data_IF_389715492862
#
_entry.id   IF_389715492862
#
_cell.length_a   1.000
_cell.length_b   1.000
_cell.length_c   1.000
_cell.angle_alpha   90.00
_cell.angle_beta   90.00
_cell.angle_gamma   90.00
#
_symmetry.space_group_name_H-M   'P 1'
#
loop_
_entity.id
_entity.type
_entity.pdbx_description
1 polymer ?
#
# COMPACT_ATOMS: atom_id res chain seq x y z
N UNK A 1 3.20 -6.62 -6.19
CA UNK A 1 4.11 -6.55 -5.27
C UNK A 1 4.39 -7.04 -4.14
N UNK A 2 5.99 -7.55 -3.91
CA UNK A 2 6.24 -8.76 -2.93
C UNK A 2 6.97 -7.98 -1.72
N UNK A 3 6.73 -8.26 0.01
CA UNK A 3 7.26 -7.70 0.91
C UNK A 3 8.37 -7.84 0.83
N UNK A 4 9.31 -6.94 1.30
CA UNK A 4 10.67 -6.37 1.48
C UNK A 4 10.83 -6.17 2.85
N UNK A 5 9.81 -5.42 3.42
CA UNK A 5 10.02 -4.74 5.20
C UNK A 5 8.98 -5.15 6.13
N UNK A 6 9.31 -5.54 6.88
CA UNK A 6 8.17 -6.03 8.26
C UNK A 6 8.46 -5.73 9.27
N UNK A 7 7.78 -4.86 9.63
CA UNK A 7 8.32 -4.41 11.53
C UNK A 7 6.37 -4.34 11.83
N UNK A 8 6.24 -5.54 12.71
CA UNK A 8 5.79 -5.76 13.22
C UNK A 8 4.73 -4.92 14.36
N UNK A 9 5.76 -4.53 14.98
CA UNK A 9 5.39 -3.43 16.38
C UNK A 9 5.12 -1.89 16.01
N UNK A 10 5.67 -1.44 14.90
CA UNK A 10 5.42 -0.01 14.00
C UNK A 10 4.06 -0.40 13.24
N UNK A 11 4.13 -1.67 12.96
CA UNK A 11 2.60 -2.07 12.26
C UNK A 11 2.87 -1.37 10.65
N UNK A 12 3.98 -1.60 9.65
CA UNK A 12 4.53 -0.79 8.55
C UNK A 12 5.52 -2.64 8.09
N UNK A 13 4.25 -2.72 6.71
CA UNK A 13 4.67 -3.54 5.86
C UNK A 13 5.38 -2.55 4.18
N UNK A 14 6.92 -2.63 4.19
CA UNK A 14 6.92 -1.98 2.34
C UNK A 14 7.30 -3.38 1.77
N UNK A 15 7.08 -3.14 0.71
CA UNK A 15 7.15 -3.65 -0.71
C UNK A 15 8.73 -3.48 -1.37
N UNK A 16 9.17 -4.56 -2.39
CA UNK A 16 9.97 -4.24 -3.35
C UNK A 16 9.71 -3.60 -4.34
N UNK A 17 10.84 -2.80 -4.58
CA UNK A 17 10.06 -1.52 -5.48
C UNK A 17 10.11 -2.25 -7.01
N UNK A 18 8.72 -1.87 -8.14
CA UNK A 18 8.53 -2.51 -9.06
C UNK A 18 8.61 -1.20 -9.75
N UNK A 19 9.35 -1.73 -10.83
CA UNK A 19 9.50 -1.07 -12.33
C UNK A 19 8.28 -0.53 -12.62
N UNK A 20 8.12 0.75 -12.73
CA UNK A 20 6.66 1.62 -13.65
C UNK A 20 6.79 0.90 -15.04
N UNK A 21 5.50 0.41 -15.02
CA UNK A 21 5.19 0.12 -17.10
C UNK A 21 5.16 1.34 -17.41
N UNK A 22 5.83 1.53 -18.91
CA UNK A 22 6.22 2.33 -19.52
C UNK A 22 5.44 2.49 -21.04
N UNK A 23 5.53 3.20 -21.66
CA UNK A 23 4.57 3.04 -22.87
C UNK A 23 5.25 1.78 -23.34
N UNK A 24 6.87 1.32 -23.73
CA UNK A 24 7.82 0.98 -24.42
C UNK A 24 7.39 -0.79 -23.44
N UNK A 25 7.06 -0.69 -22.37
CA UNK A 25 7.03 -1.98 -21.83
C UNK A 25 5.26 -2.00 -21.81
N UNK A 26 4.29 -2.06 -22.45
CA UNK A 26 2.91 -2.43 -22.27
C UNK A 26 2.55 -3.37 -21.29
N UNK A 27 3.22 -4.22 -21.07
CA UNK A 27 2.95 -5.86 -20.17
C UNK A 27 2.69 -5.70 -19.16
N UNK A 28 3.61 -4.61 -18.81
CA UNK A 28 3.27 -4.17 -16.94
C UNK A 28 2.18 -2.84 -17.39
N UNK A 29 0.63 -3.61 -17.50
CA UNK A 29 -0.64 -2.65 -17.41
C UNK A 29 -0.97 -1.94 -16.23
N UNK A 30 -0.30 -1.94 -14.77
CA UNK A 30 -0.80 -1.08 -13.89
C UNK A 30 -0.54 0.47 -14.00
N UNK A 31 -0.68 1.17 -15.11
CA UNK A 31 -1.12 2.20 -15.24
C UNK A 31 -2.32 3.30 -15.10
N UNK A 32 -2.11 3.72 -14.16
CA UNK A 32 -3.56 4.50 -14.21
C UNK A 32 -4.29 5.47 -15.94
N UNK A 33 -3.43 5.94 -16.54
CA UNK A 33 -3.42 6.49 -17.53
C UNK A 33 -2.04 6.79 -18.68
N UNK A 34 -1.95 6.93 -19.55
CA UNK A 34 -1.56 7.01 -20.84
C UNK A 34 -0.28 8.41 -20.63
N UNK A 35 -1.21 9.48 -19.63
CA UNK A 35 0.04 10.46 -19.22
C UNK A 35 0.75 9.57 -18.02
N UNK A 36 0.95 8.79 -17.22
CA UNK A 36 1.60 8.76 -16.43
C UNK A 36 2.57 7.40 -16.94
N UNK A 37 1.82 6.01 -17.81
CA UNK A 37 2.86 5.73 -18.88
C UNK A 37 3.78 6.55 -19.43
N UNK A 38 3.57 7.51 -20.04
CA UNK A 38 4.74 8.99 -20.92
C UNK A 38 5.60 9.49 -19.92
N UNK A 39 5.53 9.41 -18.34
CA UNK A 39 6.22 9.86 -17.15
C UNK A 39 6.90 9.25 -17.08
N UNK A 40 6.55 7.49 -17.08
CA UNK A 40 7.23 6.41 -16.82
C UNK A 40 8.40 6.25 -17.89
N UNK A 41 7.88 6.42 -19.00
CA UNK A 41 9.15 6.06 -19.88
C UNK A 41 10.13 7.23 -19.93
N UNK A 42 9.66 8.55 -19.24
CA UNK A 42 10.84 9.48 -18.98
C UNK A 42 11.84 9.57 -18.65
N UNK A 43 11.23 9.46 -17.18
CA UNK A 43 11.53 9.65 -15.66
C UNK A 43 12.33 8.10 -15.45
N UNK A 44 11.99 7.05 -15.70
CA UNK A 44 12.81 5.71 -15.22
C UNK A 44 12.00 5.54 -13.82
N UNK A 45 10.70 5.50 -13.68
CA UNK A 45 9.96 5.62 -12.34
C UNK A 45 9.84 4.35 -11.70
N UNK A 46 10.22 3.78 -10.65
CA UNK A 46 9.45 2.92 -10.02
C UNK A 46 8.33 2.71 -8.69
N UNK A 47 7.83 2.34 -8.44
CA UNK A 47 6.92 2.32 -7.61
C UNK A 47 7.14 1.34 -6.44
N UNK A 48 7.19 2.18 -5.42
CA UNK A 48 6.99 1.44 -3.91
C UNK A 48 5.51 1.21 -2.64
N UNK A 49 5.31 0.61 -2.39
CA UNK A 49 4.18 0.56 -1.28
C UNK A 49 4.51 0.24 0.02
N UNK A 50 3.67 1.21 0.91
CA UNK A 50 4.09 0.67 2.17
C UNK A 50 2.84 0.99 2.35
N UNK A 51 2.43 0.07 3.31
CA UNK A 51 1.19 0.12 4.11
C UNK A 51 1.55 0.42 5.60
N UNK A 52 0.74 1.17 6.28
CA UNK A 52 0.97 1.88 7.69
C UNK A 52 -0.15 0.96 8.26
N UNK A 53 -0.32 0.16 9.67
CA UNK A 53 -1.97 -0.35 10.56
C UNK A 53 -1.27 0.71 11.45
N UNK A 54 -2.59 1.60 11.60
CA UNK A 54 -2.84 2.48 13.08
C UNK A 54 -3.77 1.99 13.53
N UNK A 55 -3.96 2.52 14.88
CA UNK A 55 -5.19 2.21 15.83
C UNK A 55 -6.27 2.76 15.16
N UNK A 56 -7.40 2.13 15.10
CA UNK A 56 -8.33 2.35 15.09
C UNK A 56 -9.20 3.97 16.18
N UNK A 57 -8.32 5.19 15.30
CA UNK A 57 -9.21 6.37 16.28
C UNK A 57 -10.29 6.43 16.15
N UNK A 58 -11.15 6.49 15.04
CA UNK A 58 -12.46 6.83 15.08
C UNK A 58 -13.32 5.40 15.83
N UNK A 59 -14.22 5.89 16.85
CA UNK A 59 -14.72 5.45 18.02
C UNK A 59 -16.32 5.86 17.47
N UNK A 60 -17.28 5.09 16.48
CA UNK A 60 -18.64 5.20 15.91
C UNK A 60 -19.43 5.88 17.35
N UNK A 61 -20.33 7.02 17.13
CA UNK A 61 -21.50 7.42 18.04
C UNK A 61 -22.03 6.11 18.62
N UNK A 62 -22.15 5.88 20.08
CA UNK A 62 -22.72 4.66 20.95
C UNK A 62 -24.28 5.20 20.60
N UNK A 63 -24.92 4.02 20.95
CA UNK A 63 -26.59 4.20 20.43
C UNK A 63 -27.12 5.33 20.83
N UNK A 64 -26.87 5.57 22.72
CA UNK A 64 -27.32 6.65 23.57
C UNK A 64 -26.74 7.93 22.92
N UNK A 65 -26.52 8.07 21.64
CA UNK A 65 -25.74 9.52 21.13
C UNK A 65 -24.50 10.17 22.03
N UNK A 66 -23.85 9.85 22.67
CA UNK A 66 -22.71 10.17 23.54
C UNK A 66 -21.30 10.11 22.77
N UNK A 67 -20.81 11.36 22.77
CA UNK A 67 -19.68 11.40 21.87
C UNK A 67 -18.56 11.05 22.79
N UNK A 68 -17.81 9.85 22.69
CA UNK A 68 -17.08 9.61 22.76
C UNK A 68 -15.57 10.71 22.98
N UNK A 69 -14.89 11.18 24.41
CA UNK A 69 -13.77 11.83 24.28
C UNK A 69 -12.59 11.36 23.27
N UNK A 70 -12.19 12.61 22.74
CA UNK A 70 -11.10 12.50 21.59
C UNK A 70 -10.12 13.11 22.02
N UNK A 71 -8.80 11.65 21.87
CA UNK A 71 -7.71 12.31 22.84
C UNK A 71 -7.04 13.04 21.59
N UNK A 72 -6.78 14.45 22.06
CA UNK A 72 -6.47 15.33 21.10
C UNK A 72 -4.79 15.39 20.80
N UNK A 73 -4.40 15.07 22.81
CA UNK A 73 -2.59 14.90 22.96
C UNK A 73 -1.82 13.45 22.68
N UNK A 74 -2.26 12.82 22.46
CA UNK A 74 -1.91 11.22 22.79
C UNK A 74 -1.28 11.05 23.78
N UNK A 75 -1.96 11.46 24.65
CA UNK A 75 -1.13 11.66 26.08
C UNK A 75 -1.72 10.46 26.66
N UNK A 76 -3.23 9.53 26.30
CA UNK A 76 -3.77 8.32 26.83
C UNK A 76 -3.48 7.39 26.45
N UNK A 77 -2.22 6.84 24.87
CA UNK A 77 -1.88 6.04 24.19
C UNK A 77 -0.21 5.39 25.09
N UNK A 78 -0.67 4.86 25.91
CA UNK A 78 0.42 3.80 26.38
C UNK A 78 1.00 3.23 25.17
N UNK A 79 2.32 2.83 25.83
CA UNK A 79 3.36 2.25 24.15
C UNK A 79 2.32 1.00 23.82
N UNK A 80 1.51 1.17 23.12
CA UNK A 80 0.45 -0.13 22.65
C UNK A 80 0.99 -1.04 21.70
N UNK A 81 1.18 -2.39 21.99
CA UNK A 81 1.94 -3.33 21.00
C UNK A 81 0.73 -3.92 20.31
N UNK A 82 0.86 -3.23 18.83
CA UNK A 82 0.14 -3.72 17.47
C UNK A 82 0.16 -5.60 17.22
N UNK A 83 0.71 -6.07 18.03
CA UNK A 83 0.88 -7.34 17.59
C UNK A 83 0.10 -8.30 19.24
N UNK A 84 -0.22 -7.50 20.22
CA UNK A 84 -1.06 -8.18 22.03
C UNK A 84 -2.34 -7.65 21.73
N UNK A 85 -2.49 -6.12 20.84
CA UNK A 85 -4.03 -5.68 20.92
C UNK A 85 -5.08 -6.17 19.95
N UNK A 86 -6.21 -6.88 20.96
CA UNK A 86 -7.59 -6.65 20.74
C UNK A 86 -8.17 -5.75 20.27
N UNK A 87 -7.96 -4.98 18.59
CA UNK A 87 -8.86 -4.02 18.88
C UNK A 87 -8.84 -3.63 17.66
N UNK A 88 -9.74 -2.34 16.88
CA UNK A 88 -9.85 -2.71 15.67
C UNK A 88 -8.57 -1.73 14.81
N UNK A 89 -8.26 -2.12 14.08
CA UNK A 89 -7.20 -1.43 13.06
C UNK A 89 -7.54 -0.64 11.59
N UNK A 90 -7.04 0.69 12.02
CA UNK A 90 -6.68 1.39 10.60
C UNK A 90 -5.98 0.62 9.42
N UNK A 91 -6.24 0.69 8.21
CA UNK A 91 -4.93 0.36 7.09
C UNK A 91 -5.12 1.60 6.23
N UNK A 92 -4.02 2.03 6.43
CA UNK A 92 -3.63 3.16 5.64
C UNK A 92 -2.34 2.44 4.40
N UNK A 93 -2.77 2.91 3.08
CA UNK A 93 -2.01 2.37 1.94
C UNK A 93 -1.14 3.56 1.29
N UNK A 94 0.12 3.80 0.82
CA UNK A 94 1.11 4.56 0.27
C UNK A 94 1.71 4.01 -0.33
N UNK A 95 1.45 4.60 -2.39
CA UNK A 95 2.68 4.07 -2.75
C UNK A 95 3.20 5.73 -3.46
N UNK A 96 4.46 5.37 -3.68
CA UNK A 96 5.54 6.21 -3.43
C UNK A 96 5.73 5.70 -5.28
N UNK A 97 6.15 6.88 -5.99
CA UNK A 97 6.15 7.19 -7.22
C UNK A 97 8.06 7.70 -6.93
N UNK A 98 9.23 6.65 -7.19
CA UNK A 98 10.32 6.90 -7.04
C UNK A 98 10.93 6.82 -7.82
N UNK A 99 11.85 8.16 -8.81
CA UNK A 99 12.87 8.91 -9.47
C UNK A 99 14.19 8.63 -9.60
N UNK A 100 14.66 7.61 -10.39
CA UNK A 100 15.62 7.41 -10.72
C UNK A 100 16.45 8.35 -10.77
N UNK A 101 17.68 8.78 -10.35
CA UNK A 101 18.76 9.78 -10.47
C UNK A 101 20.37 9.23 -10.64
N UNK A 102 21.08 9.73 -11.61
CA UNK A 102 22.51 9.22 -11.74
C UNK A 102 23.36 10.70 -11.56
N UNK A 103 23.80 10.46 -10.79
CA UNK A 103 25.05 11.59 -10.61
C UNK A 103 25.67 11.99 -11.69
N UNK A 104 25.76 12.71 -12.02
CA UNK A 104 26.73 13.46 -13.68
C UNK A 104 25.68 13.23 -14.79
N UNK A 105 24.38 12.89 -14.77
CA UNK A 105 23.58 12.64 -15.80
C UNK A 105 23.10 14.04 -16.62
N UNK A 106 23.84 14.33 -17.28
CA UNK A 106 23.11 15.55 -18.42
C UNK A 106 21.91 15.54 -19.42
N UNK A 107 20.79 15.74 -19.23
CA UNK A 107 19.63 15.26 -20.23
C UNK A 107 19.47 16.45 -21.32
N UNK A 108 20.05 16.29 -22.26
CA UNK A 108 19.52 16.84 -23.02
C UNK A 108 18.20 17.92 -23.60
N UNK A 109 17.85 19.35 -23.53
CA UNK A 109 16.31 19.49 -23.12
C UNK A 109 15.87 19.60 -24.63
N UNK A 110 16.34 19.12 -25.71
CA UNK A 110 15.67 18.78 -26.87
C UNK A 110 15.85 17.34 -27.88
N UNK A 111 15.97 16.67 -27.32
CA UNK A 111 16.28 15.14 -27.57
C UNK A 111 16.24 14.20 -26.42
N UNK A 112 15.18 12.81 -26.71
CA UNK A 112 15.63 11.80 -25.51
C UNK A 112 16.41 10.55 -26.01
N UNK A 113 17.20 10.91 -26.78
CA UNK A 113 18.50 10.21 -27.22
C UNK A 113 19.63 10.52 -26.45
N UNK A 114 20.38 11.69 -26.25
CA UNK A 114 21.42 12.44 -26.33
C UNK A 114 21.55 12.63 -24.28
N UNK A 115 21.54 11.27 -23.81
CA UNK A 115 22.42 11.54 -22.17
C UNK A 115 23.33 11.44 -22.24
N UNK A 116 24.34 12.03 -21.60
CA UNK A 116 25.61 12.38 -21.44
C UNK A 116 26.02 11.86 -20.02
N UNK A 117 27.02 11.49 -19.67
CA UNK A 117 27.56 11.49 -18.03
C UNK A 117 28.81 12.09 -17.82
N UNK A 118 29.07 12.75 -16.72
CA UNK A 118 30.00 13.38 -16.25
C UNK A 118 30.57 11.92 -14.85
N UNK A 119 32.00 11.59 -15.33
CA UNK A 119 32.30 10.93 -14.77
C UNK A 119 32.97 11.39 -13.87
N UNK A 120 32.78 11.22 -12.57
CA UNK A 120 33.86 11.80 -11.26
C UNK A 120 34.73 10.68 -11.11
N UNK A 121 36.36 10.75 -11.51
CA UNK A 121 37.17 9.85 -11.14
C UNK A 121 37.30 9.60 -9.32
N UNK A 122 37.26 8.68 -8.61
CA UNK A 122 36.87 8.45 -7.23
C UNK A 122 38.30 8.88 -6.73
N UNK A 123 38.02 9.49 -5.31
CA UNK A 123 39.57 10.51 -5.05
C UNK A 123 39.67 9.47 -4.22
N UNK A 124 40.98 8.74 -4.54
CA UNK A 124 41.60 7.74 -3.63
C UNK A 124 41.62 8.19 -1.56
N UNK A 125 40.69 7.19 -0.75
CA UNK A 125 40.85 8.02 0.39
C UNK A 125 39.86 8.49 1.53
N UNK A 126 38.65 8.35 0.76
CA UNK A 126 37.51 8.35 1.29
C UNK A 126 36.58 7.61 0.77
N UNK A 127 35.79 7.50 2.53
CA UNK A 127 35.17 6.21 3.26
C UNK A 127 33.68 6.96 2.98
N UNK A 128 33.23 7.68 2.41
CA UNK A 128 31.85 7.83 2.24
C UNK A 128 31.74 8.55 0.67
N UNK A 129 31.89 7.37 -0.31
CA UNK A 129 31.50 7.28 -1.60
C UNK A 129 29.88 7.99 -1.97
N UNK A 130 29.22 8.77 -2.30
CA UNK A 130 28.30 9.09 -2.21
C UNK A 130 27.72 8.08 -3.50
N UNK A 131 26.79 7.55 -3.25
CA UNK A 131 26.10 6.34 -4.46
C UNK A 131 25.86 7.03 -6.28
N UNK A 132 26.48 6.76 -6.83
CA UNK A 132 26.22 7.09 -8.41
C UNK A 132 25.33 6.82 -8.89
N UNK A 133 23.75 6.01 -8.15
CA UNK A 133 22.58 5.67 -8.35
C UNK A 133 21.77 6.00 -7.50
N UNK A 134 20.49 6.85 -7.50
CA UNK A 134 19.87 6.19 -6.14
C UNK A 134 18.36 6.51 -6.66
N UNK A 135 17.65 6.63 -5.77
CA UNK A 135 16.34 6.56 -5.98
C UNK A 135 15.24 8.06 -5.05
N UNK A 136 15.26 8.50 -5.26
CA UNK A 136 14.35 9.35 -4.53
C UNK A 136 12.58 9.72 -4.60
N UNK A 137 11.78 9.37 -3.52
CA UNK A 137 10.17 9.63 -4.09
C UNK A 137 9.80 10.54 -4.06
N UNK A 138 9.11 10.60 -5.01
CA UNK A 138 9.24 12.30 -6.09
C UNK A 138 7.51 12.83 -5.27
N UNK A 139 6.53 11.51 -5.68
CA UNK A 139 5.20 12.03 -5.22
C UNK A 139 4.24 10.68 -4.95
N UNK A 140 3.39 10.66 -4.81
CA UNK A 140 2.57 9.72 -4.36
C UNK A 140 1.21 9.15 -5.17
N UNK A 141 1.04 8.40 -5.84
CA UNK A 141 0.33 7.48 -6.72
C UNK A 141 -1.11 7.25 -6.16
N UNK A 142 -1.98 8.23 -5.91
CA UNK A 142 -3.34 8.40 -5.08
C UNK A 142 -4.06 7.40 -6.15
N UNK A 143 -3.87 7.29 -7.19
CA UNK A 143 -5.52 5.91 -7.85
C UNK A 143 -4.33 4.47 -7.76
N UNK A 144 -3.44 4.59 -7.20
CA UNK A 144 -2.76 3.31 -6.80
C UNK A 144 -3.29 2.86 -5.71
N UNK A 145 -3.08 3.80 -4.51
CA UNK A 145 -3.45 3.24 -3.35
C UNK A 145 -5.08 3.06 -3.47
N UNK A 146 -5.88 3.39 -3.77
CA UNK A 146 -7.17 3.54 -3.52
C UNK A 146 -6.98 1.62 -4.32
N UNK A 147 -6.90 1.73 -5.87
CA UNK A 147 -6.90 0.26 -6.06
C UNK A 147 -6.44 -0.64 -5.42
N UNK A 148 -5.40 -0.24 -4.53
CA UNK A 148 -4.60 -1.32 -3.05
C UNK A 148 -5.80 -1.57 -2.56
N UNK A 149 -5.97 -0.29 -1.99
CA UNK A 149 -7.50 -0.40 -0.96
C UNK A 149 -8.80 -1.33 -1.20
N UNK A 150 -9.21 -0.98 -2.53
CA UNK A 150 -10.24 -1.85 -2.56
C UNK A 150 -10.17 -3.28 -2.97
N UNK A 151 -9.17 -3.55 -3.17
CA UNK A 151 -8.56 -4.79 -3.64
C UNK A 151 -8.34 -5.47 -2.05
N UNK A 152 -8.37 -4.87 -1.29
CA UNK A 152 -7.55 -5.38 0.29
C UNK A 152 -9.19 -5.87 1.03
N UNK A 153 -10.40 -4.75 0.72
CA UNK A 153 -11.28 -4.65 1.30
C UNK A 153 -12.08 -5.96 0.29
N UNK A 154 -12.09 -6.02 -0.80
CA UNK A 154 -12.67 -7.30 -1.05
C UNK A 154 -12.22 -8.60 -0.49
N UNK A 155 -11.14 -8.87 -0.76
CA UNK A 155 -10.68 -10.06 -0.45
C UNK A 155 -10.77 -9.86 1.02
N UNK A 156 -11.07 -9.15 2.26
CA UNK A 156 -11.64 -9.16 3.49
C UNK A 156 -13.07 -9.67 4.05
N UNK A 157 -13.73 -8.86 2.73
CA UNK A 157 -15.33 -9.38 2.44
C UNK A 157 -15.38 -10.99 1.94
N UNK A 158 -14.63 -11.14 1.23
CA UNK A 158 -14.54 -12.62 0.86
C UNK A 158 -14.60 -13.27 1.67
N UNK A 159 -13.32 -12.95 2.53
CA UNK A 159 -13.13 -14.19 3.76
C UNK A 159 -14.42 -14.25 4.73
N UNK A 160 -14.66 -13.12 5.12
CA UNK A 160 -15.49 -12.65 6.03
C UNK A 160 -16.48 -14.18 5.53
N UNK A 161 -17.25 -13.83 4.30
CA UNK A 161 -18.55 -14.15 4.12
C UNK A 161 -18.27 -15.89 3.86
N UNK A 162 -16.95 -16.27 4.11
CA UNK A 162 -16.60 -17.87 4.06
C UNK A 162 -17.04 -18.85 5.18
N UNK A 163 -17.01 -17.79 6.28
CA UNK A 163 -17.16 -18.51 7.71
C UNK A 163 -18.19 -17.80 8.60
N UNK A 164 -18.91 -17.61 7.58
CA UNK A 164 -20.97 -18.09 9.02
C UNK A 164 -20.95 -19.37 8.31
N UNK A 165 -21.06 -20.26 9.45
CA UNK A 165 -21.39 -21.04 9.89
C UNK A 165 -22.99 -21.53 9.30
N UNK A 166 -23.29 -22.08 8.11
CA UNK A 166 -24.75 -22.51 8.09
C UNK A 166 -25.39 -23.26 9.03
N UNK A 167 -25.91 -22.77 9.63
CA UNK A 167 -26.77 -23.51 10.38
C UNK A 167 -27.70 -24.17 9.66
N UNK A 168 -27.17 -25.66 10.37
CA UNK A 168 -28.54 -27.18 9.60
C UNK A 168 -29.70 -26.58 10.32
N UNK A 169 -30.87 -25.82 9.20
CA UNK A 169 -32.43 -25.86 9.20
C UNK A 169 -32.80 -26.93 9.56
N UNK A 170 -33.28 -27.29 10.89
CA UNK A 170 -34.40 -28.56 11.44
C UNK A 170 -35.25 -27.99 10.80
N UNK A 171 -35.42 -28.47 9.58
CA UNK A 171 -36.82 -29.17 9.17
C UNK A 171 -36.68 -30.69 8.81
N UNK A 172 -37.03 -31.34 10.04
CA UNK A 172 -37.44 -32.75 10.41
C UNK A 172 -38.84 -32.73 11.14
N UNK A 173 -39.74 -33.11 10.47
CA UNK A 173 -40.91 -33.64 11.39
C UNK A 173 -42.35 -33.08 11.07
N UNK A 174 -42.98 -32.13 10.21
CA UNK A 174 -44.39 -32.00 10.10
C UNK A 174 -45.04 -32.91 8.79
N UNK A 175 -45.17 -34.16 8.76
CA UNK A 175 -45.82 -35.02 8.09
C UNK A 175 -46.45 -36.16 8.67
N UNK A 176 -47.82 -36.51 8.77
CA UNK A 176 -48.72 -37.77 8.65
C UNK A 176 -49.14 -37.03 10.17
N UNK A 177 -49.87 -36.60 10.29
CA UNK A 177 -51.32 -37.12 11.33
C UNK A 177 -53.00 -36.31 10.91
N UNK A 178 -52.93 -36.94 9.80
CA UNK A 178 -54.93 -36.50 9.95
C UNK A 178 -54.89 -37.68 8.20
N UNK A 179 -55.20 -38.80 8.90
CA UNK A 179 -56.16 -39.99 7.91
C UNK A 179 -56.11 -41.13 8.85
N UNK A 180 -57.35 -40.62 9.36
CA UNK A 180 -58.52 -41.89 9.79
C UNK A 180 -59.60 -41.68 10.33
N UNK A 181 -60.74 -42.17 9.75
CA UNK A 181 -62.19 -42.30 9.89
C UNK A 181 -62.88 -41.43 10.53
#
# INVERSE_FOLDING_TARGET
MRPAFLDRRAGIIETEPVIAGSILEPWYADNADLSQALRNTIARNRYRARFEFTRAGFKPRGADGTIPPVDLLGVTDEDWDLTSGAGPLDLRAWVFEERGHSVGQRRTPWTFIGTSYTYRVPVEGNWDENQVFFWTPTTRDRPAERRLLAEVQERIQAEQSTDEPVEPSETASQEDASSER
#
